data_IF_270094930323
#
_entry.id   IF_270094930323
#
_cell.length_a   1.000
_cell.length_b   1.000
_cell.length_c   1.000
_cell.angle_alpha   90.00
_cell.angle_beta   90.00
_cell.angle_gamma   90.00
#
_symmetry.space_group_name_H-M   'P 1'
#
loop_
_entity.id
_entity.type
_entity.pdbx_description
1 polymer ?
#
# COMPACT_ATOMS: atom_id res chain seq x y z
N UNK A 1 -8.09 16.01 -10.32
CA UNK A 1 -8.59 14.40 -10.78
C UNK A 1 -7.94 13.45 -9.56
N UNK A 2 -8.64 12.68 -8.35
CA UNK A 2 -7.69 11.90 -7.46
C UNK A 2 -7.94 10.85 -7.80
N UNK A 3 -6.58 10.34 -7.51
CA UNK A 3 -6.48 9.24 -7.76
C UNK A 3 -5.55 8.30 -6.80
N UNK A 4 -6.03 7.18 -6.26
CA UNK A 4 -5.80 5.99 -5.41
C UNK A 4 -5.14 4.87 -5.67
N UNK A 5 -4.21 4.21 -5.10
CA UNK A 5 -3.54 3.04 -5.20
C UNK A 5 -4.55 2.00 -4.08
N UNK A 6 -4.28 1.07 -4.81
CA UNK A 6 -5.10 -0.25 -4.22
C UNK A 6 -4.26 -1.65 -4.35
N UNK A 7 -3.43 -2.34 -3.62
CA UNK A 7 -2.76 -3.38 -3.86
C UNK A 7 -2.95 -4.10 -2.73
N UNK A 8 -2.51 -5.58 -2.86
CA UNK A 8 -2.19 -6.72 -1.71
C UNK A 8 -0.97 -6.86 -1.36
N UNK A 9 -0.39 -6.75 -0.19
CA UNK A 9 0.87 -6.50 0.10
C UNK A 9 1.14 -8.31 0.38
N UNK A 10 2.50 -8.68 0.25
CA UNK A 10 3.39 -9.85 0.43
C UNK A 10 4.54 -9.51 1.24
N UNK A 11 5.19 -10.53 1.49
CA UNK A 11 6.76 -10.22 2.38
C UNK A 11 7.97 -9.50 1.44
N UNK A 12 7.79 -9.56 0.13
CA UNK A 12 8.30 -9.37 -0.90
C UNK A 12 8.10 -7.94 -1.07
N UNK A 13 7.22 -6.68 -0.87
CA UNK A 13 6.56 -5.83 -1.16
C UNK A 13 7.16 -4.62 0.25
N UNK A 14 7.06 -3.37 -0.57
CA UNK A 14 7.12 -2.07 0.64
C UNK A 14 6.25 -2.43 2.09
N UNK A 15 6.69 -2.34 3.05
CA UNK A 15 5.83 -2.00 4.67
C UNK A 15 4.65 -1.03 3.85
N UNK A 16 3.30 -1.43 4.53
CA UNK A 16 2.18 -0.65 4.03
C UNK A 16 2.28 1.03 4.59
N UNK A 17 3.07 1.33 5.26
CA UNK A 17 3.72 2.99 5.72
C UNK A 17 5.05 3.41 5.12
N UNK A 18 6.01 2.79 4.21
CA UNK A 18 6.87 3.09 3.63
C UNK A 18 6.33 3.08 2.05
N UNK A 19 5.12 2.34 1.56
CA UNK A 19 4.60 2.19 0.70
C UNK A 19 3.18 3.82 0.46
N UNK A 20 2.88 4.12 1.66
CA UNK A 20 2.38 5.20 1.68
C UNK A 20 3.13 6.73 1.31
N UNK A 21 4.37 6.60 1.77
CA UNK A 21 5.59 8.03 1.87
C UNK A 21 5.56 8.19 0.12
N UNK A 22 5.90 6.86 -0.20
CA UNK A 22 6.62 6.73 -1.50
C UNK A 22 5.01 7.35 -2.58
N UNK A 23 3.79 6.45 -2.66
CA UNK A 23 3.02 7.06 -3.66
C UNK A 23 2.38 8.04 -3.22
N UNK A 24 2.46 8.68 -2.05
CA UNK A 24 1.98 10.36 -1.80
C UNK A 24 3.02 11.24 -2.40
N UNK A 25 4.30 10.86 -2.31
CA UNK A 25 5.46 11.18 -3.17
C UNK A 25 5.60 11.73 -4.26
N UNK A 26 4.47 11.00 -4.98
CA UNK A 26 4.48 11.05 -6.38
C UNK A 26 2.94 11.41 -7.05
N UNK A 27 2.34 12.16 -6.20
CA UNK A 27 0.98 12.68 -5.83
C UNK A 27 -0.17 11.50 -5.88
N UNK A 28 -0.29 10.33 -5.71
CA UNK A 28 -1.82 9.42 -5.12
C UNK A 28 -1.85 10.01 -3.51
N UNK A 29 -3.44 10.31 -3.78
CA UNK A 29 -3.83 10.88 -2.96
C UNK A 29 -4.71 9.78 -1.63
N UNK A 30 -4.48 8.35 -1.59
CA UNK A 30 -5.16 7.71 -0.98
C UNK A 30 -4.12 6.00 -1.40
N UNK A 31 -3.91 5.02 -0.15
CA UNK A 31 -3.54 3.47 -0.11
C UNK A 31 -4.62 3.16 0.62
N UNK A 32 -5.00 1.87 0.15
CA UNK A 32 -5.97 1.05 0.39
C UNK A 32 -5.55 -0.16 0.04
N UNK A 33 -5.22 -0.81 1.52
CA UNK A 33 -4.80 -2.43 1.76
C UNK A 33 -5.55 -3.10 2.23
N UNK A 34 -6.28 -4.56 1.75
CA UNK A 34 -7.11 -4.80 2.02
C UNK A 34 -6.61 -5.62 3.17
N UNK A 35 -7.54 -5.84 4.33
CA UNK A 35 -7.58 -6.73 5.62
C UNK A 35 -7.38 -7.91 5.62
N UNK A 36 -6.35 -8.79 5.54
CA UNK A 36 -6.10 -10.17 5.65
C UNK A 36 -5.02 -10.92 6.67
N UNK A 37 -5.54 -12.13 6.93
CA UNK A 37 -5.04 -12.67 7.88
C UNK A 37 -3.25 -12.77 7.36
N UNK A 38 -2.45 -12.29 7.85
CA UNK A 38 -0.65 -13.00 7.46
C UNK A 38 -0.71 -14.30 8.27
N UNK A 39 -1.00 -15.40 6.90
CA UNK A 39 -1.03 -16.99 7.80
C UNK A 39 0.61 -16.82 6.94
N UNK A 40 1.83 -17.29 6.98
CA UNK A 40 2.92 -17.19 6.73
C UNK A 40 3.82 -16.41 7.74
N UNK A 41 4.19 -17.10 8.54
CA UNK A 41 5.17 -16.49 9.17
C UNK A 41 6.52 -17.32 9.15
#
# INVERSE_FOLDING_TARGET
MRIGVFTALTDESLEPGELAVEIESRGFESLFVPEHTHTYR
#
